data_IF_508091092432
#
_entry.id   IF_508091092432
#
_cell.length_a   1.000
_cell.length_b   1.000
_cell.length_c   1.000
_cell.angle_alpha   90.00
_cell.angle_beta   90.00
_cell.angle_gamma   90.00
#
_symmetry.space_group_name_H-M   'P 1'
#
loop_
_entity.id
_entity.type
_entity.pdbx_description
1 polymer ?
#
# COMPACT_ATOMS: atom_id res chain seq x y z
N UNK A 1 -0.57 18.58 -48.40
CA UNK A 1 -0.87 18.15 -47.60
C UNK A 1 -2.24 17.53 -47.20
N UNK A 2 -2.73 16.61 -47.79
CA UNK A 2 -4.13 16.22 -48.41
C UNK A 2 -4.45 16.06 -46.43
N UNK A 3 -5.78 17.26 -46.63
CA UNK A 3 -6.66 16.87 -45.15
C UNK A 3 -6.88 15.19 -45.09
N UNK A 4 -6.53 14.43 -43.85
CA UNK A 4 -7.06 13.27 -43.97
C UNK A 4 -8.58 13.70 -43.84
N UNK A 5 -9.37 12.62 -44.08
CA UNK A 5 -10.66 12.55 -44.40
C UNK A 5 -11.03 12.28 -42.37
N UNK A 6 -12.36 12.67 -42.47
CA UNK A 6 -12.93 12.31 -41.12
C UNK A 6 -13.24 11.03 -40.69
N UNK A 7 -13.37 10.49 -41.46
CA UNK A 7 -12.77 9.17 -40.82
C UNK A 7 -11.49 8.67 -40.29
N UNK A 8 -10.29 8.72 -41.09
CA UNK A 8 -9.31 8.74 -40.64
C UNK A 8 -9.34 9.32 -39.33
N UNK A 9 -9.03 10.61 -38.95
CA UNK A 9 -9.21 10.90 -37.78
C UNK A 9 -9.97 10.32 -36.82
N UNK A 10 -10.96 9.94 -36.66
CA UNK A 10 -11.60 8.82 -35.71
C UNK A 10 -11.05 7.79 -35.86
N UNK A 11 -10.55 6.50 -36.24
CA UNK A 11 -9.58 5.97 -36.13
C UNK A 11 -8.54 6.40 -35.53
N UNK A 12 -7.61 7.32 -35.56
CA UNK A 12 -6.73 7.68 -34.88
C UNK A 12 -7.22 7.77 -33.45
N UNK A 13 -8.04 8.64 -33.25
CA UNK A 13 -8.52 8.42 -32.22
C UNK A 13 -8.50 7.46 -31.35
N UNK A 14 -9.51 6.65 -31.93
CA UNK A 14 -9.84 4.70 -31.76
C UNK A 14 -8.78 4.23 -30.88
N UNK A 15 -7.73 4.14 -31.88
CA UNK A 15 -6.30 3.58 -31.68
C UNK A 15 -5.15 4.59 -30.37
N UNK A 16 -5.66 5.82 -30.92
CA UNK A 16 -4.87 6.53 -28.85
C UNK A 16 -5.95 5.94 -27.16
N UNK A 17 -6.95 5.52 -27.87
CA UNK A 17 -8.11 5.20 -26.80
C UNK A 17 -7.59 4.07 -26.17
N UNK A 18 -7.54 3.05 -27.52
CA UNK A 18 -6.75 1.85 -27.09
C UNK A 18 -5.36 1.61 -26.30
N UNK A 19 -4.48 2.84 -26.58
CA UNK A 19 -3.07 3.21 -26.42
C UNK A 19 -2.94 3.22 -24.50
N UNK A 20 -3.98 4.46 -24.30
CA UNK A 20 -4.37 5.32 -23.47
C UNK A 20 -4.95 4.28 -22.17
N UNK A 21 -5.67 3.47 -22.34
CA UNK A 21 -6.37 2.35 -21.94
C UNK A 21 -4.78 1.03 -21.56
N UNK A 22 -4.56 1.16 -22.17
CA UNK A 22 -3.26 -0.12 -21.84
C UNK A 22 -2.04 0.66 -20.88
N UNK A 23 -2.03 1.86 -21.11
CA UNK A 23 -1.26 2.39 -20.10
C UNK A 23 -1.81 2.77 -18.72
N UNK A 24 -2.79 3.34 -18.59
CA UNK A 24 -3.62 3.54 -17.53
C UNK A 24 -3.88 1.97 -16.95
N UNK A 25 -3.88 0.85 -17.49
CA UNK A 25 -3.71 -0.61 -16.82
C UNK A 25 -2.63 -0.70 -16.23
N UNK A 26 -1.17 -0.40 -17.12
CA UNK A 26 0.06 -0.48 -16.75
C UNK A 26 0.69 0.41 -15.22
N UNK A 27 0.12 1.65 -15.29
CA UNK A 27 0.19 2.23 -14.08
C UNK A 27 -0.85 2.04 -12.97
N UNK A 28 -2.12 1.48 -13.24
CA UNK A 28 -2.46 0.96 -11.86
C UNK A 28 -1.97 -0.33 -11.64
N UNK A 29 -1.33 -1.13 -12.47
CA UNK A 29 -0.89 -2.48 -12.03
C UNK A 29 0.53 -1.58 -11.08
N UNK A 30 1.40 -0.98 -11.41
CA UNK A 30 2.63 -0.34 -10.84
C UNK A 30 2.53 -0.09 -9.22
N UNK A 31 1.12 0.89 -9.77
CA UNK A 31 0.59 1.63 -8.17
C UNK A 31 0.19 0.50 -6.94
N UNK A 32 -0.52 -0.43 -7.57
CA UNK A 32 -1.02 -1.74 -6.71
C UNK A 32 0.47 -2.25 -6.30
N UNK A 33 1.23 -2.62 -7.38
CA UNK A 33 2.90 -3.28 -6.81
C UNK A 33 3.42 -2.60 -5.55
N UNK A 34 3.78 -1.59 -6.17
CA UNK A 34 4.37 -0.11 -5.40
C UNK A 34 3.66 -0.18 -3.76
N UNK A 35 2.47 0.36 -3.55
CA UNK A 35 1.50 -0.48 -2.30
C UNK A 35 1.95 -1.51 -1.78
N UNK A 36 2.09 -2.39 -2.62
CA UNK A 36 1.95 -4.21 -1.68
C UNK A 36 3.82 -3.76 -1.05
N UNK A 37 4.45 -3.56 -1.97
CA UNK A 37 6.08 -3.54 -1.45
C UNK A 37 5.87 -2.65 -0.03
N UNK A 38 5.49 -1.80 0.26
CA UNK A 38 5.66 -0.87 0.88
C UNK A 38 4.91 -0.97 2.86
N UNK A 39 3.99 -1.86 1.96
CA UNK A 39 3.01 -2.40 3.19
C UNK A 39 3.83 -3.59 3.91
N UNK A 40 4.41 -4.72 2.88
CA UNK A 40 5.08 -5.70 2.97
C UNK A 40 6.70 -5.14 4.02
N UNK A 41 6.92 -4.00 3.65
CA UNK A 41 8.18 -3.45 4.22
C UNK A 41 7.91 -2.66 5.47
N UNK A 42 6.91 -2.18 6.05
CA UNK A 42 6.29 -1.80 7.05
C UNK A 42 6.11 -2.95 7.80
N UNK A 43 5.40 -4.19 7.27
CA UNK A 43 4.95 -5.12 8.14
C UNK A 43 6.26 -5.55 8.52
N UNK A 44 7.10 -5.91 7.69
CA UNK A 44 8.44 -6.56 8.56
C UNK A 44 9.12 -5.76 9.41
N UNK A 45 9.38 -4.36 9.39
CA UNK A 45 9.95 -3.28 9.98
C UNK A 45 9.30 -3.58 11.79
N UNK A 46 7.64 -3.91 11.57
CA UNK A 46 7.23 -3.57 12.81
C UNK A 46 7.23 -5.42 13.77
N UNK A 47 7.41 -6.53 12.50
CA UNK A 47 7.30 -7.48 13.25
C UNK A 47 9.04 -8.04 13.86
N UNK A 48 10.12 -7.17 13.06
CA UNK A 48 11.39 -6.99 13.81
C UNK A 48 11.50 -6.35 15.06
N UNK A 49 10.76 -5.22 15.37
CA UNK A 49 10.76 -4.18 16.54
C UNK A 49 10.08 -5.44 17.89
N UNK A 50 8.88 -6.46 17.46
CA UNK A 50 8.18 -7.57 18.16
C UNK A 50 9.37 -8.65 18.30
N UNK A 51 9.94 -8.89 17.14
CA UNK A 51 10.74 -9.74 17.99
C UNK A 51 11.77 -9.48 18.86
N UNK A 52 12.60 -8.14 18.41
CA UNK A 52 13.40 -7.72 19.10
C UNK A 52 13.23 -7.73 20.93
N UNK A 53 12.11 -6.76 21.13
CA UNK A 53 11.41 -6.25 22.31
C UNK A 53 10.82 -7.43 23.02
N UNK A 54 10.01 -8.40 22.41
CA UNK A 54 8.72 -9.17 23.16
C UNK A 54 9.30 -10.99 22.84
N UNK A 55 10.13 -10.62 22.00
CA UNK A 55 10.64 -12.25 21.46
C UNK A 55 9.83 -13.28 21.06
N UNK A 56 8.95 -12.69 19.67
CA UNK A 56 8.24 -13.84 18.95
C UNK A 56 8.66 -13.78 18.29
N UNK A 57 8.75 -15.11 18.02
CA UNK A 57 9.22 -15.92 16.97
C UNK A 57 8.65 -16.91 15.87
N UNK A 58 7.10 -16.72 16.09
CA UNK A 58 6.10 -17.49 15.72
C UNK A 58 4.43 -16.57 15.02
N UNK A 59 3.99 -16.57 14.53
CA UNK A 59 2.26 -16.22 14.06
C UNK A 59 1.63 -16.24 15.29
N UNK A 60 1.52 -17.81 15.46
CA UNK A 60 1.19 -18.16 16.39
C UNK A 60 0.86 -17.34 17.79
N UNK A 61 2.52 -17.35 18.30
CA UNK A 61 2.85 -16.80 19.93
C UNK A 61 1.90 -15.09 19.51
N UNK A 62 2.49 -14.08 18.15
CA UNK A 62 2.01 -13.29 18.05
C UNK A 62 0.71 -13.06 18.00
N UNK A 63 -0.06 -13.77 17.30
CA UNK A 63 -1.69 -13.87 17.83
C UNK A 63 -1.87 -14.06 19.05
N UNK A 64 -1.75 -15.21 20.24
CA UNK A 64 -2.17 -15.23 21.60
C UNK A 64 -1.43 -13.99 22.29
N UNK A 65 -0.43 -13.13 22.19
CA UNK A 65 0.51 -12.04 22.95
C UNK A 65 -0.81 -10.63 22.29
N UNK A 66 -0.88 -10.78 21.22
CA UNK A 66 -2.13 -10.10 20.61
C UNK A 66 -3.43 -10.08 21.28
N UNK A 67 -3.75 -11.24 21.22
CA UNK A 67 -4.89 -11.35 22.03
C UNK A 67 -5.27 -10.96 23.71
N UNK A 68 -4.35 -11.02 24.17
CA UNK A 68 -3.73 -11.07 25.65
C UNK A 68 -3.86 -9.44 26.01
N UNK A 69 -3.58 -8.65 25.08
CA UNK A 69 -3.02 -7.66 25.32
C UNK A 69 -3.93 -6.72 24.52
N UNK A 70 -4.51 -6.86 23.65
CA UNK A 70 -5.56 -5.81 22.84
C UNK A 70 -6.15 -5.04 23.39
N UNK A 71 -7.20 -5.03 24.27
CA UNK A 71 -8.19 -4.32 25.07
C UNK A 71 -6.84 -3.19 25.43
N UNK A 72 -5.44 -3.80 26.69
CA UNK A 72 -4.83 -2.82 26.76
C UNK A 72 -4.13 -1.65 25.83
N UNK A 73 -4.06 -2.71 24.76
CA UNK A 73 -3.17 -1.33 23.75
C UNK A 73 -4.18 -0.56 23.17
N UNK A 74 -5.75 -0.92 23.14
CA UNK A 74 -6.43 0.19 22.72
C UNK A 74 -6.80 1.64 23.64
N UNK A 75 -6.64 0.94 24.55
CA UNK A 75 -6.89 2.30 25.73
C UNK A 75 -5.69 3.21 25.82
N UNK A 76 -4.37 2.34 25.63
CA UNK A 76 -3.31 3.07 26.01
C UNK A 76 -2.65 3.95 24.44
N UNK A 77 -2.96 3.52 23.49
CA UNK A 77 -2.79 4.00 21.56
C UNK A 77 -2.71 5.36 21.69
N UNK A 78 -3.95 5.78 21.81
CA UNK A 78 -4.58 7.27 22.00
C UNK A 78 -3.15 7.82 22.28
N UNK A 79 -2.99 7.62 23.79
CA UNK A 79 -2.01 8.32 24.52
C UNK A 79 -0.34 8.50 24.07
N UNK A 80 -0.18 7.06 22.98
CA UNK A 80 1.05 6.79 23.54
C UNK A 80 1.35 7.65 21.71
N UNK A 81 0.27 8.07 20.68
CA UNK A 81 -0.17 8.55 19.48
C UNK A 81 0.82 9.65 19.67
N UNK A 82 -0.31 10.58 20.88
CA UNK A 82 0.04 11.80 20.85
C UNK A 82 1.71 12.30 21.71
N UNK A 83 2.35 11.23 22.15
CA UNK A 83 3.52 11.40 22.35
C UNK A 83 4.87 11.04 21.02
N UNK A 84 4.46 10.60 20.14
CA UNK A 84 5.04 10.31 18.69
C UNK A 84 4.73 11.97 18.34
N UNK A 85 4.05 12.50 18.01
CA UNK A 85 3.25 13.49 17.56
C UNK A 85 4.32 14.49 17.99
N UNK A 86 4.43 14.87 19.30
CA UNK A 86 5.18 15.87 20.13
C UNK A 86 6.72 15.78 20.01
N UNK A 87 6.96 14.63 19.65
CA UNK A 87 8.57 14.51 19.21
C UNK A 87 9.31 15.06 18.09
N UNK A 88 8.49 15.20 16.96
CA UNK A 88 8.41 15.48 15.54
C UNK A 88 8.12 17.15 15.47
#
# INVERSE_FOLDING_TARGET
>A
MARKSETERLQEIEQKIVQLRAQKQQIETRVKQKERKERTRKLIQIGAIFEKWCDIQSVEEAELVAKSISEKVKEQMPKLRLQIQSKN
#
